data_IF_105317151335
#
_entry.id   IF_105317151335
#
_cell.length_a   1.000
_cell.length_b   1.000
_cell.length_c   1.000
_cell.angle_alpha   90.00
_cell.angle_beta   90.00
_cell.angle_gamma   90.00
#
_symmetry.space_group_name_H-M   'P 1'
#
loop_
_entity.id
_entity.type
_entity.pdbx_description
1 polymer ?
#
# COMPACT_ATOMS: atom_id res chain seq x y z
N UNK A 1 -19.63 -15.01 -18.67
CA UNK A 1 -18.31 -14.66 -17.60
C UNK A 1 -17.50 -13.27 -17.80
N UNK A 2 -17.99 -12.56 -16.41
CA UNK A 2 -17.62 -11.45 -16.10
C UNK A 2 -16.10 -11.47 -15.90
N UNK A 3 -14.77 -11.22 -16.29
CA UNK A 3 -13.24 -11.80 -16.35
C UNK A 3 -13.81 -10.71 -15.08
N UNK A 4 -12.97 -10.88 -13.87
CA UNK A 4 -12.52 -10.14 -12.87
C UNK A 4 -11.59 -9.80 -13.37
N UNK A 5 -11.43 -8.11 -13.64
CA UNK A 5 -10.22 -7.71 -13.83
C UNK A 5 -9.10 -7.89 -12.49
N UNK A 6 -8.00 -8.45 -12.56
CA UNK A 6 -7.24 -8.82 -11.15
C UNK A 6 -6.77 -7.54 -10.93
N UNK A 7 -6.31 -7.72 -9.63
CA UNK A 7 -5.86 -6.52 -8.85
C UNK A 7 -4.42 -6.21 -9.40
N UNK A 8 -3.86 -5.12 -9.62
CA UNK A 8 -2.34 -4.49 -9.77
C UNK A 8 -1.60 -4.47 -8.75
N UNK A 9 -0.35 -4.85 -8.35
CA UNK A 9 0.38 -4.09 -7.28
C UNK A 9 1.28 -3.33 -7.62
N UNK A 10 1.59 -1.99 -7.23
CA UNK A 10 2.61 -0.99 -7.63
C UNK A 10 3.08 -0.75 -6.42
N UNK A 11 4.83 -1.07 -6.43
CA UNK A 11 5.33 -0.80 -4.91
C UNK A 11 6.86 0.12 -5.73
N UNK A 12 6.98 1.07 -5.27
CA UNK A 12 7.64 1.94 -5.51
C UNK A 12 8.63 2.51 -3.82
N UNK A 13 9.82 2.65 -4.29
CA UNK A 13 10.64 2.97 -2.85
C UNK A 13 11.55 3.69 -3.73
N UNK A 14 11.62 4.53 -2.66
CA UNK A 14 11.95 6.06 -3.21
C UNK A 14 13.35 6.55 -2.43
N UNK A 15 13.91 5.18 -1.99
CA UNK A 15 15.36 6.06 -0.91
C UNK A 15 16.65 6.37 -1.39
N UNK A 16 16.85 6.30 -2.46
CA UNK A 16 18.16 7.15 -3.71
C UNK A 16 17.45 8.28 -4.34
N UNK A 17 16.53 8.46 -4.18
CA UNK A 17 15.56 9.62 -5.23
C UNK A 17 15.06 10.89 -4.23
N UNK A 18 15.45 12.27 -4.65
CA UNK A 18 14.34 13.23 -3.77
C UNK A 18 13.66 12.84 -3.35
N UNK A 19 12.44 13.58 -2.49
CA UNK A 19 11.61 13.48 -1.82
C UNK A 19 10.08 13.80 -3.06
N UNK A 20 9.25 12.81 -2.90
CA UNK A 20 7.95 13.41 -3.70
C UNK A 20 7.88 14.98 -3.26
N UNK A 21 7.22 15.63 -4.60
CA UNK A 21 6.71 16.62 -4.66
C UNK A 21 5.52 17.68 -4.31
N UNK A 22 4.95 18.80 -3.45
CA UNK A 22 3.80 19.09 -3.45
C UNK A 22 2.79 19.33 -4.80
N UNK A 23 3.88 19.24 -6.15
CA UNK A 23 3.05 19.26 -7.33
C UNK A 23 2.37 18.28 -8.18
N UNK A 24 2.78 16.75 -7.12
CA UNK A 24 2.31 15.61 -7.02
C UNK A 24 3.44 14.47 -8.20
N UNK A 25 4.81 14.93 -8.17
CA UNK A 25 5.57 14.08 -8.67
C UNK A 25 6.36 13.22 -7.39
N UNK A 26 6.97 11.73 -8.40
CA UNK A 26 7.51 10.86 -7.22
C UNK A 26 8.93 11.22 -8.51
N UNK A 27 10.22 10.72 -8.03
CA UNK A 27 11.03 10.30 -8.74
C UNK A 27 11.62 9.39 -9.32
N UNK A 28 11.89 9.22 -10.35
CA UNK A 28 12.64 7.94 -11.06
C UNK A 28 14.43 8.77 -11.96
N UNK A 29 14.76 7.57 -12.43
CA UNK A 29 15.97 8.04 -13.21
C UNK A 29 16.01 7.96 -14.65
N UNK A 30 16.56 8.92 -15.13
CA UNK A 30 16.67 8.69 -16.65
C UNK A 30 17.50 7.09 -17.07
N UNK A 31 17.76 7.18 -18.22
CA UNK A 31 18.25 5.63 -18.69
C UNK A 31 19.64 5.58 -18.38
N UNK A 32 20.22 6.53 -18.19
CA UNK A 32 21.75 7.31 -17.68
C UNK A 32 22.05 7.06 -16.12
N UNK A 33 20.68 6.75 -15.32
CA UNK A 33 21.34 6.92 -13.88
C UNK A 33 22.13 8.31 -13.94
N UNK A 34 22.34 9.14 -14.47
CA UNK A 34 22.86 10.73 -14.16
C UNK A 34 22.00 11.64 -13.64
N UNK A 35 20.64 11.80 -13.89
CA UNK A 35 19.26 12.60 -13.25
C UNK A 35 18.31 11.79 -13.03
N UNK A 36 17.61 12.56 -11.79
CA UNK A 36 16.13 12.18 -11.60
C UNK A 36 15.55 12.96 -12.61
N UNK A 37 14.97 12.06 -12.99
CA UNK A 37 13.45 12.61 -13.53
C UNK A 37 12.09 12.33 -12.94
N UNK A 38 11.36 13.64 -12.80
CA UNK A 38 9.40 13.88 -12.36
C UNK A 38 9.12 12.92 -12.70
N UNK A 39 8.24 11.99 -12.21
CA UNK A 39 6.93 10.84 -12.43
C UNK A 39 5.70 11.76 -12.25
N UNK A 40 4.84 12.18 -12.71
CA UNK A 40 3.73 12.50 -12.42
C UNK A 40 2.78 11.60 -11.95
N UNK A 41 2.38 11.42 -10.81
CA UNK A 41 1.20 10.39 -10.06
C UNK A 41 -0.03 11.09 -10.82
N UNK A 42 -0.53 11.33 -11.41
CA UNK A 42 -1.88 11.91 -11.99
C UNK A 42 -1.56 10.48 -13.42
N UNK A 43 -0.56 10.88 -13.96
CA UNK A 43 -0.13 10.25 -15.09
C UNK A 43 -0.03 8.45 -15.13
N UNK A 44 0.96 8.50 -13.67
CA UNK A 44 1.09 7.20 -12.98
C UNK A 44 -0.33 6.24 -12.83
N UNK A 45 -1.65 7.24 -12.27
CA UNK A 45 -2.64 6.71 -12.07
C UNK A 45 -3.44 6.40 -13.42
N UNK A 46 -3.29 7.21 -14.52
CA UNK A 46 -4.27 6.84 -15.72
C UNK A 46 -3.13 5.73 -16.52
N UNK A 47 -2.26 5.48 -15.91
CA UNK A 47 -1.10 4.07 -17.16
C UNK A 47 -2.06 2.62 -16.02
N UNK A 48 -2.16 2.63 -14.83
CA UNK A 48 -2.43 1.93 -14.10
C UNK A 48 -4.30 1.74 -14.01
N UNK A 49 -4.62 0.16 -14.61
CA UNK A 49 -5.70 0.15 -13.97
C UNK A 49 -6.53 -0.02 -13.20
N UNK A 50 -7.83 0.56 -12.64
CA UNK A 50 -8.63 0.16 -11.58
C UNK A 50 -9.14 -1.22 -11.76
N UNK A 51 -9.19 -2.32 -10.48
CA UNK A 51 -8.47 -1.76 -8.75
C UNK A 51 -6.74 -2.13 -9.23
N UNK A 52 -6.32 -0.89 -8.17
CA UNK A 52 -4.89 -0.91 -8.20
C UNK A 52 -4.82 -1.03 -6.83
N UNK A 53 -3.61 -1.42 -5.97
CA UNK A 53 -2.67 -1.16 -4.91
C UNK A 53 -1.48 -0.78 -4.80
N UNK A 54 -1.30 0.25 -4.16
CA UNK A 54 0.00 1.08 -4.20
C UNK A 54 0.85 1.33 -2.45
N UNK A 55 2.29 0.82 -2.61
CA UNK A 55 2.66 1.11 -1.69
C UNK A 55 4.10 1.98 -2.27
N UNK A 56 3.95 2.63 -1.72
CA UNK A 56 5.09 4.15 -1.44
C UNK A 56 5.88 4.05 -0.11
N UNK A 57 7.46 3.28 -0.15
CA UNK A 57 7.91 3.49 0.95
C UNK A 57 9.23 4.64 0.53
N UNK A 58 8.37 5.42 0.48
CA UNK A 58 10.01 7.15 0.76
C UNK A 58 9.17 7.77 1.63
N UNK A 59 10.23 9.05 2.04
CA UNK A 59 10.25 10.02 2.99
C UNK A 59 8.94 11.00 2.17
N UNK A 60 7.86 11.49 3.18
CA UNK A 60 6.72 12.43 2.71
C UNK A 60 5.93 11.39 2.43
N UNK A 61 5.57 10.17 2.02
CA UNK A 61 4.41 9.55 1.55
C UNK A 61 3.22 9.97 1.24
N UNK A 62 3.07 10.49 2.84
CA UNK A 62 1.70 11.31 3.32
C UNK A 62 0.98 12.13 1.72
N UNK A 63 2.22 12.76 1.43
CA UNK A 63 1.83 13.86 0.24
C UNK A 63 1.63 12.85 -0.83
N UNK A 64 2.05 11.77 -0.79
CA UNK A 64 1.91 11.24 -2.46
C UNK A 64 0.36 10.68 -2.24
N UNK A 65 -0.53 10.02 -1.41
CA UNK A 65 -1.28 9.31 -1.20
C UNK A 65 -2.31 10.61 -1.17
N UNK A 66 -2.18 11.70 -0.21
CA UNK A 66 -3.39 12.97 -0.04
C UNK A 66 -3.61 13.29 -2.24
N UNK A 67 -2.44 13.49 -2.56
CA UNK A 67 -2.42 14.04 -3.78
C UNK A 67 -3.16 12.83 -4.98
N UNK A 68 -2.88 11.67 -4.79
CA UNK A 68 -3.39 10.44 -5.58
C UNK A 68 -5.42 10.72 -5.35
N UNK A 69 -5.23 10.87 -4.58
CA UNK A 69 -6.27 10.66 -4.16
C UNK A 69 -7.37 12.32 -4.44
N UNK A 70 -6.70 13.01 -4.36
CA UNK A 70 -7.57 14.91 -5.54
C UNK A 70 -6.86 14.27 -7.12
N UNK A 71 -6.32 13.56 -7.48
CA UNK A 71 -6.10 13.32 -8.59
C UNK A 71 -6.86 12.14 -9.61
N UNK A 72 -7.88 11.13 -8.78
CA UNK A 72 -8.50 10.35 -8.21
C UNK A 72 -9.95 10.84 -8.90
N UNK A 73 -10.16 11.83 -7.91
CA UNK A 73 -11.63 12.65 -8.02
C UNK A 73 -11.55 13.76 -9.13
N UNK A 74 -10.14 14.26 -9.93
CA UNK A 74 -10.16 15.09 -11.04
C UNK A 74 -10.43 14.01 -11.75
N UNK A 75 -9.74 12.84 -12.54
CA UNK A 75 -9.59 12.04 -13.47
C UNK A 75 -11.72 11.43 -13.23
N UNK A 76 -11.74 11.14 -12.00
CA UNK A 76 -13.34 10.36 -12.55
C UNK A 76 -14.60 12.14 -12.89
N UNK A 77 -14.20 12.89 -12.47
CA UNK A 77 -14.88 14.05 -13.00
C UNK A 77 -14.32 14.17 -14.63
N UNK A 78 -13.44 14.13 -14.84
CA UNK A 78 -13.01 14.43 -16.25
C UNK A 78 -14.06 13.41 -17.23
N UNK A 79 -13.43 11.81 -16.77
CA UNK A 79 -14.47 10.70 -17.15
C UNK A 79 -16.16 11.31 -17.41
N UNK A 80 -16.48 11.46 -16.30
CA UNK A 80 -18.02 11.94 -16.59
C UNK A 80 -18.51 12.70 -17.45
N UNK A 81 -17.71 14.54 -17.19
CA UNK A 81 -18.18 15.35 -18.18
C UNK A 81 -17.82 14.31 -19.81
N UNK A 82 -16.34 13.76 -19.92
CA UNK A 82 -16.52 13.01 -21.68
C UNK A 82 -17.66 12.32 -21.80
N UNK A 83 -18.38 11.66 -20.98
CA UNK A 83 -19.36 11.17 -21.02
C UNK A 83 -21.02 11.70 -21.28
N UNK A 84 -21.03 12.84 -20.66
CA UNK A 84 -21.93 13.21 -20.80
C UNK A 84 -21.77 14.14 -22.75
N UNK A 85 -20.84 15.29 -22.62
CA UNK A 85 -20.30 15.34 -23.69
C UNK A 85 -20.82 14.39 -25.24
N UNK A 86 -20.04 13.16 -25.16
CA UNK A 86 -20.63 11.82 -25.77
C UNK A 86 -22.28 11.49 -25.69
N UNK A 87 -23.30 11.40 -24.91
CA UNK A 87 -24.29 11.57 -24.47
C UNK A 87 -24.81 12.37 -25.93
N UNK A 88 -24.62 13.79 -25.12
CA UNK A 88 -25.29 14.78 -26.09
C UNK A 88 -25.21 14.94 -27.79
N UNK A 89 -23.55 14.69 -27.99
CA UNK A 89 -23.33 14.51 -29.13
C UNK A 89 -24.44 13.81 -30.35
N UNK A 90 -24.51 12.44 -29.75
CA UNK A 90 -25.64 11.04 -30.09
C UNK A 90 -26.88 11.49 -30.10
N UNK A 91 -26.99 12.48 -29.43
CA UNK A 91 -28.68 13.30 -29.55
C UNK A 91 -29.11 13.97 -30.62
N UNK A 92 -28.03 14.27 -31.28
CA UNK A 92 -28.09 15.53 -32.28
C UNK A 92 -27.90 14.91 -33.53
N UNK A 93 -27.19 13.59 -34.04
CA UNK A 93 -27.76 12.86 -34.91
C UNK A 93 -28.61 12.42 -35.52
N UNK A 94 -29.59 12.25 -34.92
CA UNK A 94 -30.55 10.75 -34.83
C UNK A 94 -31.82 11.46 -35.95
N UNK A 95 -31.55 12.17 -37.11
CA UNK A 95 -31.93 12.30 -38.24
C UNK A 95 -31.64 11.62 -39.49
N UNK A 96 -30.91 10.06 -39.26
CA UNK A 96 -30.65 9.29 -40.48
C UNK A 96 -31.08 7.32 -40.07
N UNK A 97 -32.02 7.50 -40.80
CA UNK A 97 -32.29 6.08 -40.99
C UNK A 97 -32.03 5.06 -41.07
N UNK A 98 -30.82 4.45 -40.22
CA UNK A 98 -29.70 3.08 -40.49
C UNK A 98 -29.57 2.65 -39.51
N UNK A 99 -30.09 1.06 -39.58
CA UNK A 99 -29.66 0.46 -38.13
C UNK A 99 -28.45 -0.29 -38.50
N UNK A 100 -27.44 0.10 -38.39
CA UNK A 100 -26.01 -0.39 -38.15
C UNK A 100 -25.55 -0.24 -36.88
N UNK A 101 -25.47 -1.96 -36.24
CA UNK A 101 -24.86 -2.42 -35.30
C UNK A 101 -23.46 -1.80 -34.57
N UNK A 102 -23.60 -0.41 -34.01
CA UNK A 102 -21.93 -0.68 -34.25
C UNK A 102 -22.14 -0.83 -32.47
N UNK A 103 -21.17 -2.02 -32.35
CA UNK A 103 -20.92 -1.84 -30.61
C UNK A 103 -20.23 -1.08 -30.55
N UNK A 104 -20.21 0.03 -29.30
CA UNK A 104 -19.59 0.78 -29.07
C UNK A 104 -18.30 0.61 -28.41
N UNK A 105 -17.41 1.14 -28.71
CA UNK A 105 -16.19 0.26 -27.72
C UNK A 105 -16.44 0.76 -26.25
N UNK A 106 -16.45 0.35 -25.55
CA UNK A 106 -16.90 0.62 -23.51
C UNK A 106 -15.53 1.10 -23.12
N UNK A 107 -16.02 2.25 -22.48
CA UNK A 107 -15.07 3.26 -22.57
C UNK A 107 -14.43 2.52 -20.62
N UNK A 108 -13.51 2.07 -20.25
CA UNK A 108 -13.40 1.71 -18.92
C UNK A 108 -14.02 2.12 -18.13
N UNK A 109 -14.99 1.47 -17.64
CA UNK A 109 -15.58 1.78 -15.94
C UNK A 109 -14.71 2.12 -14.77
N UNK A 110 -13.85 2.30 -14.98
CA UNK A 110 -12.70 1.56 -13.41
C UNK A 110 -12.66 2.69 -12.59
N UNK A 111 -13.56 3.37 -11.82
CA UNK A 111 -13.56 4.35 -10.62
C UNK A 111 -12.11 4.38 -9.97
N UNK A 112 -11.08 5.20 -10.07
CA UNK A 112 -9.95 5.06 -9.08
C UNK A 112 -10.04 5.40 -7.58
N UNK A 113 -11.28 5.64 -6.90
CA UNK A 113 -11.61 5.19 -5.57
C UNK A 113 -12.06 4.16 -5.05
N UNK A 114 -11.54 2.79 -6.30
CA UNK A 114 -11.18 1.65 -5.82
C UNK A 114 -9.59 1.27 -5.23
N UNK A 115 -9.26 2.02 -5.26
CA UNK A 115 -7.43 1.79 -5.10
C UNK A 115 -6.96 1.88 -4.15
N UNK A 116 -6.26 0.88 -3.78
CA UNK A 116 -5.95 0.99 -2.04
C UNK A 116 -4.39 1.74 -1.79
N UNK A 117 -4.00 2.42 -1.12
CA UNK A 117 -2.73 3.16 -0.96
C UNK A 117 -1.62 2.82 0.33
N UNK A 118 -1.03 2.60 0.24
CA UNK A 118 -0.28 2.25 1.47
C UNK A 118 1.65 3.07 1.37
N UNK A 119 1.41 3.74 2.57
CA UNK A 119 2.11 4.91 2.52
C UNK A 119 3.25 4.84 3.94
N UNK A 120 4.80 4.85 3.95
CA UNK A 120 5.42 4.19 4.56
C UNK A 120 5.55 5.55 6.04
N UNK A 121 5.13 6.91 5.98
CA UNK A 121 4.91 7.86 6.61
C UNK A 121 4.55 9.00 6.34
N UNK A 122 3.96 9.86 7.19
CA UNK A 122 3.43 11.01 7.16
C UNK A 122 3.36 12.29 6.12
N UNK A 123 3.13 13.57 5.89
CA UNK A 123 2.95 13.93 4.74
C UNK A 123 4.79 14.56 5.08
N UNK A 124 5.31 15.23 6.59
CA UNK A 124 6.21 16.55 6.50
C UNK A 124 6.90 14.97 7.85
N UNK A 125 7.09 13.87 7.50
CA UNK A 125 7.87 12.83 7.86
C UNK A 125 9.47 12.53 7.50
N UNK A 126 10.15 12.07 7.79
CA UNK A 126 11.41 11.75 7.32
C UNK A 126 11.44 10.07 7.84
N UNK A 127 11.75 8.66 6.74
CA UNK A 127 12.11 7.63 7.47
C UNK A 127 13.13 7.43 8.28
N UNK A 128 12.97 6.40 9.19
CA UNK A 128 14.19 6.30 10.17
C UNK A 128 15.37 6.06 9.78
N UNK A 129 16.44 6.43 10.55
CA UNK A 129 18.14 6.19 9.85
C UNK A 129 18.55 5.34 10.94
N UNK A 130 17.56 4.75 11.78
CA UNK A 130 18.47 3.87 12.15
C UNK A 130 19.68 2.61 12.15
N UNK A 131 20.83 2.68 12.09
CA UNK A 131 21.90 2.03 11.52
C UNK A 131 21.53 0.35 11.76
N UNK A 132 20.44 -0.02 13.08
CA UNK A 132 20.38 -1.23 13.38
C UNK A 132 18.66 -1.88 12.74
N UNK A 133 18.51 -0.95 12.20
CA UNK A 133 17.27 -0.88 11.33
C UNK A 133 17.77 -1.57 9.88
N UNK A 134 16.70 -2.02 8.93
CA UNK A 134 16.78 -1.94 7.31
C UNK A 134 16.65 -0.32 7.41
N UNK A 135 16.74 -0.12 5.73
CA UNK A 135 16.31 1.55 5.21
C UNK A 135 14.75 1.29 4.69
N UNK A 136 14.53 0.33 4.30
CA UNK A 136 13.17 0.27 3.57
C UNK A 136 12.78 -0.63 4.76
N UNK A 137 12.40 -0.01 6.17
CA UNK A 137 12.19 -0.56 7.33
C UNK A 137 10.37 -0.94 7.21
N UNK A 138 10.03 -0.10 6.17
CA UNK A 138 7.94 -0.10 6.11
C UNK A 138 8.16 -1.35 5.20
N UNK A 139 9.23 -1.48 3.74
CA UNK A 139 8.70 -2.60 2.71
C UNK A 139 8.65 -4.00 3.92
N UNK A 140 9.77 -3.95 4.67
CA UNK A 140 10.47 -5.05 5.59
C UNK A 140 9.61 -5.44 6.20
N UNK A 141 8.63 -4.43 6.49
CA UNK A 141 7.27 -4.78 7.79
C UNK A 141 6.16 -5.50 6.91
N UNK A 142 6.19 -4.63 5.61
CA UNK A 142 5.22 -5.59 4.73
C UNK A 142 5.44 -6.75 4.22
N UNK A 143 6.85 -7.21 4.06
CA UNK A 143 7.24 -8.63 3.33
C UNK A 143 7.87 -9.39 4.41
N UNK A 144 7.98 -9.07 5.33
CA UNK A 144 8.80 -9.96 6.18
C UNK A 144 8.63 -9.83 7.86
N UNK A 145 7.35 -10.10 7.84
CA UNK A 145 6.66 -9.14 9.11
C UNK A 145 7.32 -9.91 10.35
N UNK A 146 7.36 -11.39 10.73
CA UNK A 146 8.20 -11.73 11.98
C UNK A 146 9.61 -11.72 12.15
N UNK A 147 10.66 -11.82 10.93
CA UNK A 147 11.89 -11.38 11.02
C UNK A 147 12.16 -9.84 11.64
N UNK A 148 11.33 -8.77 11.11
CA UNK A 148 11.39 -7.35 11.56
C UNK A 148 10.98 -7.05 12.59
N UNK A 149 9.53 -8.00 13.66
CA UNK A 149 9.14 -7.73 14.57
C UNK A 149 10.36 -8.38 15.47
N UNK A 150 10.73 -9.49 15.55
CA UNK A 150 12.21 -10.04 16.40
C UNK A 150 12.90 -9.14 16.09
N UNK A 151 13.76 -8.87 15.16
CA UNK A 151 14.86 -7.61 14.71
C UNK A 151 14.37 -6.65 15.99
N UNK A 152 13.39 -5.95 15.74
CA UNK A 152 12.86 -4.60 17.01
C UNK A 152 12.30 -5.18 18.03
N UNK A 153 11.88 -6.35 18.11
CA UNK A 153 11.58 -6.76 19.35
C UNK A 153 13.16 -6.76 20.14
N UNK A 154 14.39 -7.06 19.79
CA UNK A 154 15.57 -7.50 20.55
C UNK A 154 16.15 -5.99 20.65
N UNK A 155 15.91 -5.08 19.93
CA UNK A 155 16.59 -4.19 20.50
C UNK A 155 15.93 -2.88 20.88
N UNK A 156 14.80 -3.30 21.66
CA UNK A 156 14.15 -2.92 22.68
C UNK A 156 14.66 -2.99 24.65
N UNK A 157 15.23 -1.71 24.93
CA UNK A 157 16.14 -1.64 25.97
C UNK A 157 16.23 -2.62 27.06
N UNK A 158 14.55 -3.09 27.74
CA UNK A 158 14.02 -3.91 28.79
C UNK A 158 14.81 -5.29 28.07
N UNK A 159 14.39 -5.19 26.98
CA UNK A 159 14.24 -6.93 26.47
C UNK A 159 15.68 -7.28 26.33
N UNK A 160 16.53 -6.68 25.49
CA UNK A 160 18.08 -7.06 25.72
C UNK A 160 19.05 -7.54 26.78
N UNK A 161 18.30 -6.57 27.70
CA UNK A 161 18.96 -7.03 29.50
C UNK A 161 18.44 -8.31 29.61
N UNK A 162 16.99 -8.86 29.29
CA UNK A 162 16.29 -10.05 29.77
C UNK A 162 16.67 -11.26 28.90
N UNK A 163 17.27 -11.03 27.58
CA UNK A 163 17.67 -11.97 26.45
C UNK A 163 18.85 -11.73 25.72
N UNK A 164 20.11 -11.65 27.06
CA UNK A 164 21.58 -11.07 26.21
C UNK A 164 21.80 -12.30 25.03
N UNK A 165 21.33 -13.91 25.05
CA UNK A 165 22.04 -14.11 24.43
C UNK A 165 21.45 -14.60 22.82
N UNK A 166 20.35 -13.77 22.43
CA UNK A 166 19.90 -13.61 21.28
C UNK A 166 20.39 -12.59 20.18
N UNK A 167 21.09 -13.35 19.23
CA UNK A 167 21.96 -11.89 18.23
C UNK A 167 21.08 -11.97 17.25
N UNK A 168 21.42 -11.76 16.27
CA UNK A 168 20.97 -11.16 14.84
C UNK A 168 21.01 -12.35 13.83
N UNK A 169 21.81 -13.15 13.94
CA UNK A 169 22.48 -14.87 13.21
C UNK A 169 20.85 -15.66 13.51
N UNK A 170 20.67 -15.31 14.68
CA UNK A 170 19.49 -16.28 14.96
C UNK A 170 18.20 -15.74 14.67
N UNK A 171 17.87 -14.35 14.06
CA UNK A 171 16.84 -14.06 14.05
C UNK A 171 16.73 -14.29 12.19
N UNK A 172 18.19 -14.31 11.43
CA UNK A 172 18.27 -14.49 10.16
C UNK A 172 18.16 -15.83 10.17
N UNK A 173 18.26 -16.59 10.92
CA UNK A 173 18.36 -18.34 10.59
C UNK A 173 17.14 -19.30 11.34
N UNK A 174 15.75 -18.41 11.64
CA UNK A 174 14.66 -19.35 12.15
C UNK A 174 14.66 -20.40 11.46
N UNK A 175 14.62 -21.55 12.61
CA UNK A 175 14.52 -22.83 11.45
C UNK A 175 12.56 -23.35 11.16
N UNK A 176 12.83 -23.44 9.66
CA UNK A 176 11.31 -23.81 9.30
C UNK A 176 11.11 -22.89 8.29
N UNK A 177 9.52 -23.24 7.68
CA UNK A 177 9.14 -22.23 6.89
C UNK A 177 8.09 -21.94 7.24
N UNK A 178 7.42 -20.47 6.64
CA UNK A 178 6.42 -19.69 6.98
C UNK A 178 4.76 -20.29 6.57
N UNK A 179 4.88 -22.11 6.07
CA UNK A 179 3.87 -22.81 5.66
C UNK A 179 3.82 -23.64 6.22
N UNK A 180 4.58 -24.17 7.08
CA UNK A 180 4.86 -25.61 7.84
C UNK A 180 5.05 -24.97 9.44
N UNK A 181 3.63 -25.49 9.66
CA UNK A 181 2.53 -24.54 11.04
C UNK A 181 3.84 -25.37 12.21
N UNK A 182 4.14 -27.01 12.08
CA UNK A 182 4.83 -27.24 12.96
C UNK A 182 6.45 -26.65 13.26
N UNK A 183 6.94 -26.12 12.12
CA UNK A 183 8.07 -25.59 12.23
C UNK A 183 8.36 -24.54 13.24
N UNK A 184 9.35 -23.51 13.94
CA UNK A 184 9.64 -22.47 14.73
C UNK A 184 8.69 -21.17 14.14
N UNK A 185 9.31 -21.17 12.82
CA UNK A 185 8.93 -20.20 11.54
C UNK A 185 7.67 -20.16 11.29
N UNK A 186 6.92 -21.16 11.05
CA UNK A 186 5.45 -21.14 10.82
C UNK A 186 4.46 -20.86 11.83
N UNK A 187 4.98 -21.56 13.30
CA UNK A 187 4.41 -21.43 14.67
C UNK A 187 4.55 -19.42 14.76
N UNK A 188 5.34 -19.11 14.82
CA UNK A 188 5.27 -17.56 14.92
C UNK A 188 4.52 -17.02 13.78
N UNK A 189 4.74 -17.18 12.64
CA UNK A 189 3.90 -17.00 11.66
C UNK A 189 2.45 -17.03 11.72
N UNK A 190 2.12 -18.48 12.16
CA UNK A 190 0.39 -18.51 12.53
C UNK A 190 0.12 -17.64 13.81
N UNK A 191 0.73 -17.53 15.15
CA UNK A 191 0.62 -16.67 15.96
C UNK A 191 0.34 -15.11 15.99
N UNK A 192 1.01 -14.72 14.72
CA UNK A 192 1.21 -13.27 14.45
C UNK A 192 0.14 -12.87 13.26
N UNK A 193 -0.53 -13.82 12.48
CA UNK A 193 -1.43 -13.97 12.08
C UNK A 193 -2.87 -13.70 12.50
N UNK A 194 -2.77 -14.83 13.74
CA UNK A 194 -4.24 -14.54 14.26
C UNK A 194 -4.41 -13.26 15.37
N UNK A 195 -2.98 -12.87 15.85
CA UNK A 195 -3.20 -11.31 16.57
C UNK A 195 -3.64 -10.22 16.08
N UNK A 196 -2.92 -10.19 14.62
CA UNK A 196 -3.06 -9.26 13.85
C UNK A 196 -4.58 -9.02 13.21
N UNK A 197 -5.27 -10.41 12.89
CA UNK A 197 -6.41 -10.59 12.37
C UNK A 197 -7.43 -10.17 13.19
N UNK A 198 -7.07 -10.23 14.83
CA UNK A 198 -7.83 -10.71 15.93
C UNK A 198 -8.26 -8.84 16.18
N UNK A 199 -6.60 -8.10 15.96
CA UNK A 199 -6.70 -6.60 16.33
C UNK A 199 -7.71 -6.28 15.10
N UNK A 200 -7.44 -6.34 13.89
CA UNK A 200 -8.43 -5.72 12.47
C UNK A 200 -10.04 -6.59 13.05
N UNK A 201 -10.16 -7.29 13.20
CA UNK A 201 -11.58 -7.50 13.59
C UNK A 201 -12.32 -6.92 14.60
N UNK A 202 -11.61 -6.39 15.63
CA UNK A 202 -12.23 -5.77 17.01
C UNK A 202 -11.81 -4.16 16.65
N UNK A 203 -11.02 -3.62 15.72
CA UNK A 203 -11.01 -2.00 15.41
C UNK A 203 -11.39 -1.47 14.32
N UNK A 204 -11.83 -2.49 13.25
CA UNK A 204 -12.29 -2.00 12.07
C UNK A 204 -14.21 -2.65 11.54
N UNK A 205 -14.82 -1.53 11.29
CA UNK A 205 -15.99 -1.66 10.74
C UNK A 205 -16.30 -2.59 10.05
N UNK A 206 -17.22 -3.69 9.71
CA UNK A 206 -17.66 -5.32 9.32
C UNK A 206 -17.09 -4.82 7.80
N UNK A 207 -17.45 -3.90 6.98
CA UNK A 207 -17.28 -3.93 5.70
C UNK A 207 -15.95 -3.24 5.51
N UNK A 208 -15.17 -2.57 5.99
CA UNK A 208 -13.80 -1.88 5.97
C UNK A 208 -13.15 -3.62 6.15
N UNK A 209 -13.28 -4.07 7.01
CA UNK A 209 -12.61 -5.75 7.59
C UNK A 209 -12.68 -6.85 6.40
N UNK A 210 -13.99 -6.76 5.88
CA UNK A 210 -14.63 -8.08 4.66
C UNK A 210 -13.81 -7.19 4.03
N UNK A 211 -13.57 -6.17 3.31
CA UNK A 211 -13.17 -5.91 2.01
C UNK A 211 -11.46 -5.61 2.00
N UNK A 212 -10.92 -5.50 3.30
CA UNK A 212 -9.46 -5.10 3.64
C UNK A 212 -8.90 -6.89 3.48
N UNK A 213 -9.66 -7.56 4.59
CA UNK A 213 -9.03 -8.90 5.09
C UNK A 213 -9.45 -10.25 4.97
N UNK A 214 -10.78 -9.89 3.98
CA UNK A 214 -11.54 -11.16 3.11
C UNK A 214 -11.56 -11.19 2.08
N UNK A 215 -11.53 -10.62 1.20
CA UNK A 215 -11.89 -10.11 -0.27
C UNK A 215 -10.91 -11.18 -1.06
N UNK A 216 -8.94 -10.81 -0.76
CA UNK A 216 -8.36 -10.98 -1.16
C UNK A 216 -7.02 -11.02 -0.48
N UNK A 217 -6.26 -12.36 -0.51
CA UNK A 217 -5.22 -12.89 -0.28
C UNK A 217 -3.96 -11.92 0.22
N UNK A 218 -3.30 -11.25 -0.86
CA UNK A 218 -1.99 -10.06 -0.68
C UNK A 218 -2.80 -9.00 -0.10
N UNK A 219 -3.87 -8.56 -0.35
CA UNK A 219 -4.73 -7.49 0.53
C UNK A 219 -4.47 -7.65 1.75
N UNK A 220 -5.22 -8.54 2.05
CA UNK A 220 -5.07 -9.29 3.55
C UNK A 220 -4.17 -9.17 4.16
N UNK A 221 -2.91 -9.96 3.52
CA UNK A 221 -1.58 -10.09 4.12
C UNK A 221 -1.06 -8.43 4.24
N UNK A 222 -1.15 -7.96 3.44
CA UNK A 222 -0.45 -6.55 3.10
C UNK A 222 -0.57 -5.79 4.76
N UNK A 223 -2.27 -6.08 4.81
CA UNK A 223 -3.09 -5.25 5.82
C UNK A 223 -2.32 -5.61 7.47
N UNK A 224 -2.45 -7.04 7.38
CA UNK A 224 -2.12 -7.76 8.71
C UNK A 224 -1.05 -7.10 8.91
N UNK A 225 0.31 -6.88 8.05
CA UNK A 225 1.67 -6.62 7.80
C UNK A 225 1.53 -5.17 8.13
N UNK A 226 0.81 -4.47 7.35
CA UNK A 226 0.96 -3.15 8.13
C UNK A 226 -0.02 -2.24 9.16
N UNK A 227 -0.55 -3.24 10.01
CA UNK A 227 -0.79 -3.36 11.69
C UNK A 227 0.84 -3.09 12.25
N UNK A 228 1.86 -4.46 11.83
CA UNK A 228 3.25 -4.06 12.70
C UNK A 228 3.84 -3.00 12.20
N UNK A 229 3.63 -2.57 11.13
CA UNK A 229 4.50 -1.58 10.61
C UNK A 229 4.23 0.07 11.12
N UNK A 230 2.84 -0.12 11.53
CA UNK A 230 1.94 1.05 12.36
C UNK A 230 3.00 0.81 13.76
N UNK A 231 3.06 -0.11 14.11
CA UNK A 231 3.64 -0.35 15.77
C UNK A 231 5.11 -0.02 15.27
N UNK A 232 5.86 -0.40 14.75
CA UNK A 232 7.51 -0.65 14.73
C UNK A 232 7.75 0.97 14.46
N UNK A 233 6.92 1.66 13.37
CA UNK A 233 7.60 2.50 12.58
C UNK A 233 6.90 3.75 13.72
N UNK A 234 6.27 3.60 14.38
CA UNK A 234 5.84 4.85 15.40
C UNK A 234 6.88 4.76 16.71
N UNK A 235 7.47 3.93 16.77
CA UNK A 235 8.05 3.87 18.00
C UNK A 235 9.90 4.72 17.67
N UNK A 236 9.97 4.60 16.29
CA UNK A 236 10.82 5.68 16.01
C UNK A 236 10.43 7.25 15.34
N UNK A 237 9.41 7.58 15.58
CA UNK A 237 8.46 8.77 15.77
C UNK A 237 7.76 8.91 13.60
N UNK A 238 7.48 7.88 13.03
CA UNK A 238 7.07 7.62 11.77
C UNK A 238 5.82 7.21 12.11
N UNK A 239 4.26 7.58 11.39
CA UNK A 239 3.47 7.46 11.30
C UNK A 239 3.13 7.35 9.78
N UNK A 240 3.14 5.55 10.06
CA UNK A 240 2.50 4.76 8.40
C UNK A 240 0.54 5.74 7.66
N UNK A 241 0.53 6.11 6.48
CA UNK A 241 -0.56 6.38 6.53
C UNK A 241 -1.13 5.31 5.31
N UNK A 242 -2.46 5.08 5.31
CA UNK A 242 -3.41 4.32 4.57
C UNK A 242 -4.18 4.70 3.37
N UNK A 243 -4.74 4.51 2.40
CA UNK A 243 -6.19 4.93 2.21
C UNK A 243 -6.76 3.53 1.16
N UNK A 244 -8.06 3.22 1.62
CA UNK A 244 -8.62 3.63 3.01
C UNK A 244 -7.86 4.14 4.49
N UNK A 245 -8.35 4.83 5.12
CA UNK A 245 -7.53 5.16 6.35
C UNK A 245 -8.24 4.38 7.58
N UNK A 246 -7.21 3.74 8.05
CA UNK A 246 -7.73 2.91 9.11
C UNK A 246 -7.51 3.53 10.61
N UNK A 247 -8.77 3.40 11.33
CA UNK A 247 -8.20 3.82 12.85
C UNK A 247 -6.83 3.51 13.86
N UNK A 248 -6.16 3.60 14.57
CA UNK A 248 -5.07 3.61 15.37
C UNK A 248 -4.98 2.13 16.07
N UNK A 249 -3.90 1.89 16.01
CA UNK A 249 -4.14 0.01 16.32
C UNK A 249 -2.60 -0.18 16.85
N UNK A 250 -1.93 0.61 17.14
CA UNK A 250 -0.46 0.41 17.21
C UNK A 250 -0.61 0.23 19.14
N UNK A 251 -1.81 0.26 19.91
CA UNK A 251 -1.70 0.67 21.52
C UNK A 251 -2.71 -0.22 21.71
N UNK A 252 -3.06 -1.41 20.79
CA UNK A 252 -3.88 -2.47 20.96
C UNK A 252 -3.61 -3.51 22.06
N UNK A 253 -4.51 -3.67 22.75
CA UNK A 253 -3.84 -4.70 24.37
C UNK A 253 -3.32 -6.40 23.47
N UNK A 254 -3.48 -6.37 22.38
CA UNK A 254 -3.23 -7.63 21.94
C UNK A 254 -1.68 -7.25 21.34
#
# INVERSE_FOLDING_TARGET
MLEYEERILFHYNGHGVPRPTANGEIWVFNKNFTQYIPLSLYDLQKWMSSPSIFVFDCSHAGVVLNLFVKFAEQIDKELEDARKNLAQVSSISSTSTHPASQTMPSLPTSSPIQDILLGACGENELLPMNAELPADLFTSCLTTPIKIALRWYVLQKNISRLNPNIDQDMIDKIPGTVTDRKSMLGELNWIFTAVTDTIAWNSLPKDTFQRLFRQDLLVASLFRNFLLAERIMRSYGCHVCSRPALPPMFEHRL
#
